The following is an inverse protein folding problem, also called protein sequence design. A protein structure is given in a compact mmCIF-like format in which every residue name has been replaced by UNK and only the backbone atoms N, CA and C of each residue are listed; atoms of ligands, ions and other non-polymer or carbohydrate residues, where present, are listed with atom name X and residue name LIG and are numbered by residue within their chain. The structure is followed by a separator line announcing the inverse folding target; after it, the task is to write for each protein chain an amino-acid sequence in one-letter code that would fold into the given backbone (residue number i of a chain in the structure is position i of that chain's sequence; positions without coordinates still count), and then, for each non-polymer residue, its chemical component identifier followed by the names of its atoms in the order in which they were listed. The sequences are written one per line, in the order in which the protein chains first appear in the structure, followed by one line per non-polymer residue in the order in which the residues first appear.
data_IF_253086388241
#
_entry.id   IF_253086388241
#
_cell.length_a   1.000
_cell.length_b   1.000
_cell.length_c   1.000
_cell.angle_alpha   90.00
_cell.angle_beta   90.00
_cell.angle_gamma   90.00
#
_symmetry.space_group_name_H-M   'P 1'
#
loop_
_entity.id
_entity.type
_entity.pdbx_description
1 polymer ?
#
# COMPACT_ATOMS: atom_id res chain seq x y z
N UNK A 1 -11.89 3.27 16.67
CA UNK A 1 -10.27 3.21 16.98
C UNK A 1 -10.32 3.64 18.62
N UNK A 2 -11.56 4.32 19.27
CA UNK A 2 -12.32 4.93 20.17
C UNK A 2 -12.38 4.11 21.28
N UNK A 3 -12.34 2.63 21.06
CA UNK A 3 -11.77 1.82 22.56
C UNK A 3 -10.68 1.38 23.32
N UNK A 4 -9.65 1.90 22.47
CA UNK A 4 -8.27 1.87 22.74
C UNK A 4 -7.58 3.27 23.86
N UNK A 5 -8.25 4.81 23.95
CA UNK A 5 -8.47 5.47 24.64
C UNK A 5 -7.91 4.75 26.50
N UNK A 6 -7.14 5.27 26.44
CA UNK A 6 -6.82 5.30 28.05
C UNK A 6 -6.05 3.96 28.08
N UNK A 7 -5.78 2.86 27.49
CA UNK A 7 -5.06 1.71 27.29
C UNK A 7 -3.59 2.16 27.77
N UNK A 8 -2.72 1.51 28.15
CA UNK A 8 -1.30 1.57 28.59
C UNK A 8 -0.63 1.09 27.67
N UNK A 9 0.89 1.50 26.83
CA UNK A 9 1.32 1.38 25.96
C UNK A 9 3.12 1.48 26.95
N UNK A 10 3.87 0.28 26.04
CA UNK A 10 5.01 0.61 26.19
C UNK A 10 6.12 0.13 25.28
N UNK A 11 6.84 1.15 24.88
CA UNK A 11 8.09 0.69 23.65
C UNK A 11 8.96 0.29 24.22
N UNK A 12 10.07 -0.89 24.30
CA UNK A 12 10.85 -0.49 24.55
C UNK A 12 12.11 0.50 24.00
N UNK A 13 13.39 0.71 24.81
CA UNK A 13 14.39 1.47 23.84
C UNK A 13 14.59 0.75 22.95
N UNK A 14 15.12 1.35 21.61
CA UNK A 14 15.82 0.82 20.40
C UNK A 14 16.57 1.44 19.42
N UNK A 15 17.39 0.77 19.12
CA UNK A 15 18.11 1.56 18.20
C UNK A 15 18.15 0.56 16.58
N UNK A 16 18.16 1.85 15.82
CA UNK A 16 17.85 1.20 14.73
C UNK A 16 19.47 1.14 13.70
N UNK A 17 19.51 0.48 12.65
CA UNK A 17 20.19 1.51 11.74
C UNK A 17 20.08 0.96 10.66
N UNK A 18 19.84 2.30 9.65
CA UNK A 18 18.81 2.77 8.44
C UNK A 18 20.19 1.78 7.67
N UNK A 19 19.43 1.28 6.35
CA UNK A 19 20.63 0.81 5.09
C UNK A 19 20.26 1.94 4.08
N UNK A 20 19.90 2.76 3.94
CA UNK A 20 18.95 3.87 3.11
C UNK A 20 20.46 4.96 2.98
N UNK A 21 20.60 5.30 1.43
CA UNK A 21 21.46 6.49 1.19
C UNK A 21 21.98 7.50 2.47
N UNK A 22 22.79 7.23 3.00
CA UNK A 22 23.30 7.75 4.07
C UNK A 22 23.73 7.15 5.15
N UNK A 23 25.09 6.67 5.09
CA UNK A 23 25.36 5.40 5.86
C UNK A 23 25.75 6.43 7.16
N UNK A 24 25.22 5.63 8.24
CA UNK A 24 26.19 5.41 9.61
C UNK A 24 25.25 6.04 10.93
N UNK A 25 23.93 6.73 10.13
CA UNK A 25 23.26 7.51 11.52
C UNK A 25 22.48 6.14 12.55
N UNK A 26 22.86 5.74 13.69
CA UNK A 26 22.30 5.29 14.61
C UNK A 26 21.66 5.94 15.04
N UNK A 27 19.79 5.65 14.86
CA UNK A 27 19.32 6.36 15.47
C UNK A 27 19.02 5.39 16.72
N UNK A 28 18.98 6.24 18.20
CA UNK A 28 18.76 5.36 19.27
C UNK A 28 17.61 6.18 19.87
N UNK A 29 16.12 5.94 20.19
CA UNK A 29 14.70 6.04 20.63
C UNK A 29 15.27 5.67 21.93
N UNK A 30 14.68 6.30 22.86
CA UNK A 30 14.48 6.01 24.72
C UNK A 30 13.13 4.84 24.95
N UNK A 31 13.25 4.19 25.67
CA UNK A 31 12.25 3.88 25.91
C UNK A 31 10.58 4.65 26.01
N UNK A 32 9.56 4.29 25.69
CA UNK A 32 8.48 5.20 26.00
C UNK A 32 7.30 4.26 26.47
N UNK A 33 6.34 5.18 27.19
CA UNK A 33 5.31 4.18 28.15
C UNK A 33 4.01 5.78 28.12
N UNK A 34 2.81 5.29 28.60
CA UNK A 34 1.87 6.16 28.59
C UNK A 34 0.72 5.08 28.23
N UNK A 35 -0.35 6.08 28.22
CA UNK A 35 -1.75 5.96 27.45
C UNK A 35 -2.12 6.52 26.26
N UNK A 36 -2.93 6.07 25.53
CA UNK A 36 -3.45 6.56 24.36
C UNK A 36 -4.30 7.32 24.83
N UNK A 37 -4.24 8.38 24.13
CA UNK A 37 -4.62 10.13 24.13
C UNK A 37 -5.73 9.96 23.29
N UNK A 38 -7.07 10.68 23.46
CA UNK A 38 -7.81 11.34 22.34
C UNK A 38 -7.13 11.68 20.97
N UNK A 39 -6.52 12.37 21.41
CA UNK A 39 -5.58 13.36 20.40
C UNK A 39 -5.05 12.22 19.29
N UNK A 40 -4.13 10.83 19.80
CA UNK A 40 -3.34 10.12 19.24
C UNK A 40 -4.51 9.11 18.59
N UNK A 41 -5.92 8.76 19.21
CA UNK A 41 -6.59 8.25 18.13
C UNK A 41 -6.86 8.90 17.01
N UNK A 42 -7.20 11.15 17.09
CA UNK A 42 -7.74 11.60 16.25
C UNK A 42 -6.61 11.49 14.89
N UNK A 43 -5.57 11.83 15.64
CA UNK A 43 -4.42 11.65 14.27
C UNK A 43 -4.32 10.49 13.43
N UNK A 44 -4.43 9.04 14.31
CA UNK A 44 -4.71 7.72 13.97
C UNK A 44 -5.61 7.77 13.11
N UNK A 45 -6.65 8.17 13.15
CA UNK A 45 -7.88 7.52 12.22
C UNK A 45 -7.91 8.78 11.01
N UNK A 46 -7.39 10.21 11.09
CA UNK A 46 -7.13 10.91 10.42
C UNK A 46 -6.10 10.67 9.25
N UNK A 47 -5.10 9.61 9.81
CA UNK A 47 -4.35 9.00 8.67
C UNK A 47 -4.78 8.05 7.87
N UNK A 48 -5.71 7.16 8.63
CA UNK A 48 -6.24 5.88 7.90
C UNK A 48 -7.50 6.35 7.12
N UNK A 49 -8.48 7.75 7.36
CA UNK A 49 -9.39 8.36 6.18
C UNK A 49 -8.17 8.70 4.93
N UNK A 50 -6.92 9.04 4.77
CA UNK A 50 -6.31 9.36 4.04
C UNK A 50 -6.60 10.99 3.74
N UNK A 51 -5.85 11.59 2.21
CA UNK A 51 -5.96 12.86 1.98
C UNK A 51 -7.38 13.23 1.12
N UNK A 52 -8.05 14.42 2.32
CA UNK A 52 -9.15 15.08 1.63
C UNK A 52 -8.75 16.30 1.64
N UNK A 53 -9.28 17.15 0.47
CA UNK A 53 -9.37 18.47 0.32
C UNK A 53 -10.20 19.39 1.07
N UNK A 54 -10.35 20.38 1.19
CA UNK A 54 -11.06 21.60 1.93
C UNK A 54 -11.99 21.46 1.98
N UNK A 55 -12.87 20.71 0.92
CA UNK A 55 -13.90 20.76 0.46
C UNK A 55 -14.59 19.15 0.81
N UNK A 56 -13.63 18.29 1.68
CA UNK A 56 -14.06 17.01 1.95
C UNK A 56 -13.95 16.09 0.91
N UNK A 57 -13.82 16.13 -0.17
CA UNK A 57 -13.21 15.53 -1.46
C UNK A 57 -12.26 14.46 -1.03
N UNK A 58 -12.24 13.02 -1.42
CA UNK A 58 -10.67 12.56 -1.89
C UNK A 58 -9.72 12.86 -2.59
N UNK A 59 -8.61 13.30 -2.39
CA UNK A 59 -7.68 13.46 -3.37
C UNK A 59 -6.59 11.84 -2.91
N UNK A 60 -6.69 11.32 -2.12
CA UNK A 60 -5.56 9.94 -1.88
C UNK A 60 -6.02 9.42 -1.10
N UNK A 61 -5.69 8.33 -0.74
CA UNK A 61 -6.02 7.44 -0.07
C UNK A 61 -4.61 6.25 0.57
N UNK A 62 -5.06 6.06 1.73
CA UNK A 62 -4.34 5.50 3.30
C UNK A 62 -4.15 4.34 3.05
N UNK A 63 -3.21 3.72 3.73
CA UNK A 63 -3.06 2.35 4.02
C UNK A 63 -4.19 1.28 4.47
N UNK A 64 -3.88 0.25 4.36
CA UNK A 64 -5.29 -0.78 5.31
C UNK A 64 -4.96 -0.42 6.66
N UNK A 65 -6.15 -0.88 7.33
CA UNK A 65 -6.03 -1.17 8.61
C UNK A 65 -5.53 -2.06 8.77
N UNK A 66 -4.44 -1.80 9.89
CA UNK A 66 -3.43 -2.93 10.61
C UNK A 66 -2.10 -2.87 9.76
N UNK A 67 -1.48 -1.84 9.08
CA UNK A 67 -0.50 -1.30 8.56
C UNK A 67 0.40 -0.15 9.30
N UNK A 68 1.52 -0.15 9.22
CA UNK A 68 2.10 0.66 10.45
C UNK A 68 1.71 1.84 10.04
N UNK A 69 2.00 2.93 10.42
CA UNK A 69 1.74 4.40 10.38
C UNK A 69 3.60 5.21 10.00
N UNK A 70 4.05 4.78 8.57
CA UNK A 70 5.46 5.07 8.65
C UNK A 70 5.71 6.35 8.42
N UNK A 71 4.84 6.88 7.69
CA UNK A 71 4.90 8.39 7.05
C UNK A 71 4.32 9.05 8.04
N UNK A 72 4.35 8.58 9.64
CA UNK A 72 3.72 9.62 10.78
C UNK A 72 4.32 9.36 11.51
N UNK A 73 5.81 8.67 11.70
CA UNK A 73 7.09 8.20 12.47
C UNK A 73 7.53 9.67 13.42
N UNK A 74 8.01 10.00 14.12
CA UNK A 74 8.48 11.58 14.64
C UNK A 74 9.64 11.10 14.68
N UNK A 75 11.55 11.73 15.09
CA UNK A 75 12.44 11.40 14.94
C UNK A 75 13.07 12.40 16.85
N UNK A 76 13.58 10.86 17.57
CA UNK A 76 13.90 12.02 18.68
C UNK A 76 15.32 12.45 18.47
N UNK A 77 15.24 13.64 19.00
CA UNK A 77 16.26 14.46 18.76
C UNK A 77 17.03 14.28 20.76
N UNK A 78 17.60 13.63 20.42
CA UNK A 78 18.64 13.46 21.89
C UNK A 78 19.38 14.26 22.23
N UNK A 79 19.44 15.68 21.73
CA UNK A 79 20.20 16.72 22.21
C UNK A 79 18.98 17.81 23.12
N UNK A 80 18.24 17.60 22.18
CA UNK A 80 17.06 18.43 22.62
C UNK A 80 15.84 17.52 23.83
N UNK A 81 15.98 16.32 23.72
CA UNK A 81 15.05 15.30 24.66
C UNK A 81 13.46 15.22 24.27
N UNK A 82 13.26 15.62 23.07
CA UNK A 82 12.03 15.82 22.39
C UNK A 82 11.85 14.80 20.72
N UNK A 83 10.67 15.00 20.30
CA UNK A 83 10.42 13.96 19.73
C UNK A 83 9.72 15.10 18.40
N UNK A 84 10.51 15.44 17.36
CA UNK A 84 10.24 16.44 16.19
C UNK A 84 9.60 15.94 14.97
N UNK A 85 9.23 16.19 14.10
CA UNK A 85 8.42 16.43 12.75
C UNK A 85 9.88 15.59 11.94
N UNK A 86 9.25 14.45 11.32
CA UNK A 86 10.42 14.01 10.33
C UNK A 86 9.42 14.12 8.76
N UNK A 87 9.68 14.93 8.02
CA UNK A 87 9.51 14.58 6.59
C UNK A 87 10.29 13.80 5.84
N UNK A 88 9.15 12.73 5.93
CA UNK A 88 9.75 12.18 4.88
C UNK A 88 10.77 12.20 3.75
N UNK A 89 11.63 11.51 3.37
CA UNK A 89 12.35 12.29 2.51
C UNK A 89 12.04 12.20 0.93
N UNK A 90 11.67 11.07 0.63
CA UNK A 90 10.84 11.02 -0.76
C UNK A 90 10.18 11.63 -1.03
N UNK A 91 9.29 11.97 -0.38
CA UNK A 91 8.29 13.06 -0.25
C UNK A 91 8.08 14.16 -0.33
N UNK A 92 8.67 14.84 0.44
CA UNK A 92 10.17 16.24 0.25
C UNK A 92 10.72 16.37 -0.93
N UNK A 93 11.80 15.44 -0.99
CA UNK A 93 12.64 15.50 -2.33
C UNK A 93 11.62 15.50 -3.69
N UNK A 94 10.76 14.88 -3.59
CA UNK A 94 9.80 15.04 -5.12
C UNK A 94 9.14 15.85 -5.41
N UNK A 95 8.84 16.87 -4.08
CA UNK A 95 8.06 18.20 -4.28
C UNK A 95 9.49 19.26 -4.62
N UNK A 96 10.20 19.80 -3.50
CA UNK A 96 11.14 20.53 -3.97
C UNK A 96 11.96 20.50 -5.05
N UNK A 97 12.71 19.08 -5.27
CA UNK A 97 13.33 18.95 -6.57
C UNK A 97 13.06 18.68 -8.20
N UNK A 98 11.76 17.73 -7.94
CA UNK A 98 10.96 17.57 -9.29
C UNK A 98 9.90 18.80 -9.56
N UNK A 99 8.86 19.06 -8.70
CA UNK A 99 7.87 20.31 -8.73
C UNK A 99 8.62 21.48 -8.48
N UNK A 100 8.92 21.88 -7.68
CA UNK A 100 9.83 23.01 -7.80
C UNK A 100 11.18 23.27 -8.26
N UNK A 101 11.58 23.01 -8.92
CA UNK A 101 12.73 22.86 -9.20
C UNK A 101 13.82 23.36 -8.30
N UNK A 102 13.83 23.31 -6.67
CA UNK A 102 15.04 23.59 -6.18
C UNK A 102 16.27 22.50 -5.93
N UNK A 103 17.76 22.55 -5.78
CA UNK A 103 18.47 21.99 -5.42
C UNK A 103 18.46 21.26 -4.00
N UNK A 104 17.54 21.16 -3.36
CA UNK A 104 17.32 20.49 -2.23
C UNK A 104 16.88 18.97 -1.81
N UNK A 105 17.95 18.58 -1.41
CA UNK A 105 17.16 17.32 -0.87
C UNK A 105 16.38 16.71 -0.14
N UNK A 106 15.26 17.92 0.62
CA UNK A 106 13.97 17.90 1.62
C UNK A 106 13.71 19.10 1.84
N UNK A 107 12.45 19.26 2.52
CA UNK A 107 11.81 20.36 3.14
C UNK A 107 12.63 20.60 4.38
N UNK A 108 12.69 21.75 4.55
CA UNK A 108 13.25 22.15 6.28
C UNK A 108 12.06 22.32 7.25
N UNK A 109 10.70 21.96 6.97
CA UNK A 109 9.37 22.37 7.66
C UNK A 109 8.53 22.20 6.26
N UNK A 110 7.05 22.18 6.85
CA UNK A 110 5.83 21.82 6.89
C UNK A 110 4.85 23.15 6.99
N UNK A 111 5.15 24.40 7.38
CA UNK A 111 4.88 25.65 7.63
C UNK A 111 3.78 25.61 6.78
N UNK A 112 2.58 26.25 6.54
CA UNK A 112 1.89 26.94 5.63
C UNK A 112 1.45 25.65 4.69
N UNK A 113 1.90 24.40 4.88
CA UNK A 113 1.55 23.26 4.14
C UNK A 113 -0.03 23.01 4.42
N UNK A 114 -0.98 22.44 3.17
CA UNK A 114 -2.48 22.40 3.50
C UNK A 114 -2.88 21.91 2.80
N UNK A 115 -4.08 21.05 3.08
CA UNK A 115 -4.48 19.55 2.23
C UNK A 115 -4.82 19.79 0.56
N UNK A 116 -5.31 21.53 0.43
CA UNK A 116 -4.72 21.55 -0.85
C UNK A 116 -3.62 22.29 -1.37
N UNK A 117 -2.80 22.16 -0.36
CA UNK A 117 -1.46 22.58 -1.50
C UNK A 117 -1.18 21.17 -1.98
N UNK A 118 -1.01 19.91 -0.70
CA UNK A 118 -0.28 18.21 -0.98
C UNK A 118 -1.80 18.28 -2.45
N UNK A 119 -3.04 18.77 -2.37
CA UNK A 119 -4.02 17.83 -3.67
C UNK A 119 -2.89 18.85 -4.96
N UNK A 120 -2.36 20.42 -4.53
CA UNK A 120 -1.93 20.85 -5.63
C UNK A 120 -0.68 20.14 -6.45
N UNK A 121 0.29 20.34 -5.80
CA UNK A 121 1.23 19.14 -5.60
C UNK A 121 0.69 17.94 -6.72
N UNK A 122 0.29 17.19 -5.87
CA UNK A 122 -0.33 15.99 -6.43
C UNK A 122 -1.06 16.39 -8.60
N UNK A 123 -1.20 17.14 -7.93
CA UNK A 123 -1.73 17.76 -9.63
C UNK A 123 -0.81 17.96 -10.51
N UNK A 124 0.07 18.86 -10.10
CA UNK A 124 0.89 19.57 -10.70
C UNK A 124 2.13 18.07 -11.32
N UNK A 125 2.37 17.31 -10.07
CA UNK A 125 3.11 16.31 -10.70
C UNK A 125 2.42 15.06 -11.75
N UNK A 126 1.32 14.84 -11.17
CA UNK A 126 0.58 14.15 -12.66
C UNK A 126 0.86 15.15 -14.06
N UNK A 127 0.45 16.30 -14.17
CA UNK A 127 0.26 17.18 -15.22
C UNK A 127 1.86 17.28 -16.26
N UNK A 128 2.93 17.27 -15.03
CA UNK A 128 4.68 17.59 -15.42
C UNK A 128 4.75 16.35 -16.13
N UNK A 129 4.60 15.44 -15.25
CA UNK A 129 5.43 13.69 -15.36
C UNK A 129 4.38 12.83 -16.12
N UNK A 130 3.23 12.86 -16.59
CA UNK A 130 2.30 11.99 -17.81
C UNK A 130 2.95 11.19 -18.28
N UNK A 131 4.11 11.48 -18.95
CA UNK A 131 4.55 10.80 -19.88
C UNK A 131 5.72 10.16 -20.04
N UNK A 132 6.53 10.60 -18.43
CA UNK A 132 7.84 10.15 -18.02
C UNK A 132 7.95 9.79 -16.66
N UNK A 133 7.21 9.75 -15.64
CA UNK A 133 7.08 9.35 -14.15
C UNK A 133 6.21 8.57 -13.98
N UNK A 134 4.58 9.20 -14.61
CA UNK A 134 3.56 8.66 -14.34
C UNK A 134 3.32 7.32 -15.15
N UNK A 135 3.01 6.21 -14.29
CA UNK A 135 2.80 4.58 -14.84
C UNK A 135 1.85 3.99 -14.97
N UNK A 136 0.03 4.95 -14.84
CA UNK A 136 -1.31 4.69 -14.65
C UNK A 136 -2.22 4.58 -16.17
N UNK A 137 -1.23 4.75 -17.18
CA UNK A 137 -2.13 4.08 -18.28
C UNK A 137 -2.78 3.04 -18.20
N UNK A 138 -4.42 3.05 -17.79
CA UNK A 138 -4.94 1.63 -18.01
C UNK A 138 -5.33 0.57 -19.26
N UNK A 139 -4.80 1.05 -20.48
CA UNK A 139 -5.04 0.87 -21.60
C UNK A 139 -3.86 -0.29 -21.80
N UNK A 140 -3.87 -1.51 -21.94
CA UNK A 140 -2.59 -2.50 -21.94
C UNK A 140 -2.78 -3.11 -23.10
N UNK A 141 -3.34 -2.91 -24.20
CA UNK A 141 -4.53 -3.70 -25.62
C UNK A 141 -3.16 -3.90 -26.05
N UNK A 142 -1.58 -3.17 -26.21
CA UNK A 142 -0.36 -3.89 -27.04
C UNK A 142 0.11 -5.26 -25.78
N UNK A 143 0.14 -4.71 -25.07
CA UNK A 143 0.27 -5.29 -24.28
C UNK A 143 -0.15 -7.03 -24.24
N UNK A 144 -1.23 -6.94 -24.34
CA UNK A 144 -2.41 -8.36 -24.10
C UNK A 144 -2.00 -8.81 -25.98
N UNK A 145 -2.21 -8.04 -26.42
CA UNK A 145 -2.18 -8.82 -27.97
C UNK A 145 -0.68 -9.64 -28.46
N UNK A 146 0.44 -8.92 -27.36
CA UNK A 146 1.62 -9.46 -27.72
C UNK A 146 1.49 -10.64 -26.51
N UNK A 147 0.58 -11.21 -25.99
CA UNK A 147 0.29 -12.46 -25.33
C UNK A 147 0.90 -12.36 -23.78
N UNK A 148 1.37 -10.77 -23.71
CA UNK A 148 1.70 -10.47 -22.23
C UNK A 148 1.09 -11.09 -21.24
N UNK A 149 1.48 -11.64 -20.06
CA UNK A 149 0.97 -12.10 -18.77
C UNK A 149 1.50 -10.90 -17.75
N UNK A 150 0.70 -11.14 -16.71
CA UNK A 150 0.93 -10.41 -15.42
C UNK A 150 0.75 -10.98 -14.16
N UNK A 151 1.51 -10.85 -13.38
CA UNK A 151 1.43 -11.35 -11.92
C UNK A 151 1.54 -9.84 -10.91
N UNK A 152 0.46 -9.42 -10.37
CA UNK A 152 0.77 -8.45 -9.32
C UNK A 152 0.21 -8.84 -8.13
N UNK A 153 1.23 -8.44 -7.40
CA UNK A 153 0.80 -8.81 -5.69
C UNK A 153 1.16 -7.34 -5.25
N UNK A 154 0.27 -7.70 -3.92
CA UNK A 154 0.84 -6.12 -3.20
C UNK A 154 0.48 -6.73 -1.98
N UNK A 155 1.22 -6.61 -0.56
CA UNK A 155 0.99 -6.68 0.64
C UNK A 155 -0.03 -5.86 1.38
N UNK A 156 -0.96 -6.50 1.76
CA UNK A 156 -2.36 -5.49 2.23
C UNK A 156 -1.92 -5.07 3.39
N UNK A 157 -1.04 -4.90 4.52
CA UNK A 157 -0.25 -3.61 5.61
C UNK A 157 1.08 -3.57 4.72
N UNK A 158 0.91 -2.92 3.75
CA UNK A 158 1.83 -2.16 3.17
C UNK A 158 1.82 -0.70 3.65
N UNK A 159 2.46 -0.47 4.74
CA UNK A 159 3.20 1.00 5.00
C UNK A 159 3.43 1.58 4.31
N UNK A 160 3.85 2.11 3.19
CA UNK A 160 4.59 2.64 2.27
C UNK A 160 3.50 3.10 0.92
N UNK A 161 3.14 2.06 0.32
CA UNK A 161 2.14 1.64 -0.73
C UNK A 161 0.59 1.53 -0.16
N UNK A 162 -0.17 2.65 -0.41
CA UNK A 162 -1.83 2.33 -0.25
C UNK A 162 -1.95 0.70 -1.11
N UNK A 163 -2.14 -0.14 -0.44
CA UNK A 163 -2.72 -1.61 -0.89
C UNK A 163 -3.83 -0.96 -2.01
N UNK A 164 -4.49 -0.32 -1.91
CA UNK A 164 -5.91 0.34 -2.42
C UNK A 164 -5.68 0.74 -3.85
N UNK A 165 -4.28 1.44 -3.76
CA UNK A 165 -3.92 1.73 -5.06
C UNK A 165 -3.75 0.78 -6.46
N UNK A 166 -3.36 -0.48 -5.82
CA UNK A 166 -3.80 -1.38 -6.74
C UNK A 166 -4.62 -2.46 -6.94
N UNK A 167 -5.37 -2.51 -6.52
CA UNK A 167 -6.64 -2.48 -6.31
C UNK A 167 -7.41 -1.28 -7.45
N UNK A 168 -7.40 0.01 -7.28
CA UNK A 168 -8.35 1.02 -8.05
C UNK A 168 -7.82 0.43 -9.51
N UNK A 169 -5.63 0.70 -9.94
CA UNK A 169 -5.56 0.30 -10.66
C UNK A 169 -5.60 -1.04 -11.88
N UNK A 170 -5.84 -1.76 -10.97
CA UNK A 170 -6.43 -3.21 -11.72
C UNK A 170 -8.04 -3.13 -12.27
N UNK A 171 -9.21 -1.84 -11.53
CA UNK A 171 -10.50 -1.76 -12.09
C UNK A 171 -10.31 -1.02 -12.99
N UNK A 172 -9.40 0.10 -12.82
CA UNK A 172 -9.07 0.96 -14.04
C UNK A 172 -8.60 0.15 -15.52
N UNK A 173 -7.70 -0.29 -15.71
CA UNK A 173 -7.05 -1.74 -16.44
C UNK A 173 -8.64 -2.47 -16.57
N UNK A 174 -9.19 -2.99 -15.86
CA UNK A 174 -10.46 -3.79 -16.18
C UNK A 174 -11.64 -3.26 -16.91
N UNK A 175 -12.07 -1.90 -16.27
CA UNK A 175 -12.96 -0.78 -16.96
C UNK A 175 -12.28 -0.36 -18.28
N UNK A 176 -11.17 -0.20 -18.55
CA UNK A 176 -10.69 0.30 -19.69
C UNK A 176 -10.86 -1.02 -21.14
N UNK A 177 -10.23 -2.16 -20.59
CA UNK A 177 -9.99 -2.91 -21.43
C UNK A 177 -11.23 -3.93 -21.56
N UNK A 178 -12.51 -3.88 -21.16
CA UNK A 178 -13.08 -4.37 -21.31
C UNK A 178 -14.83 -3.70 -20.65
N UNK A 179 -14.78 -2.08 -21.86
CA UNK A 179 -16.15 -1.46 -21.41
C UNK A 179 -17.39 -2.60 -21.82
N UNK A 180 -18.34 -2.34 -20.85
CA UNK A 180 -19.60 -2.39 -21.39
C UNK A 180 -19.84 -3.84 -20.69
N UNK A 181 -19.06 -5.13 -20.35
CA UNK A 181 -18.89 -6.02 -19.38
C UNK A 181 -19.37 -6.17 -17.74
N UNK A 182 -19.69 -6.82 -17.28
CA UNK A 182 -20.29 -6.91 -15.80
C UNK A 182 -18.81 -7.20 -15.03
N UNK A 183 -18.97 -7.05 -13.85
CA UNK A 183 -18.17 -6.90 -12.58
C UNK A 183 -17.44 -8.35 -13.12
N UNK A 184 -18.10 -9.92 -12.85
CA UNK A 184 -17.40 -11.00 -13.12
C UNK A 184 -17.31 -11.25 -14.29
N UNK A 185 -17.72 -10.42 -15.64
CA UNK A 185 -17.68 -11.32 -16.85
C UNK A 185 -15.96 -10.27 -16.92
N UNK A 186 -15.96 -9.13 -16.53
CA UNK A 186 -14.73 -8.44 -16.69
C UNK A 186 -12.98 -8.78 -16.09
N UNK A 187 -14.11 -9.21 -15.02
CA UNK A 187 -12.67 -9.50 -14.09
C UNK A 187 -12.53 -10.93 -14.26
N UNK A 188 -13.39 -11.70 -14.94
CA UNK A 188 -12.75 -13.34 -15.43
C UNK A 188 -12.32 -13.13 -16.88
N UNK A 189 -12.63 -11.85 -17.68
CA UNK A 189 -11.65 -12.15 -18.97
C UNK A 189 -10.19 -11.22 -18.40
N UNK A 190 -9.97 -10.38 -17.71
CA UNK A 190 -9.01 -9.56 -17.22
C UNK A 190 -7.89 -10.74 -16.61
N UNK A 191 -8.20 -11.82 -15.54
CA UNK A 191 -7.74 -12.64 -15.43
C UNK A 191 -6.81 -13.67 -16.14
N UNK A 192 -7.57 -14.00 -17.20
CA UNK A 192 -6.71 -14.60 -18.36
C UNK A 192 -5.57 -14.46 -18.75
N UNK A 193 -4.82 -13.01 -18.52
CA UNK A 193 -3.68 -12.33 -18.52
C UNK A 193 -3.28 -11.57 -17.29
N UNK A 194 -3.98 -11.16 -16.87
CA UNK A 194 -3.60 -9.93 -15.42
C UNK A 194 -4.06 -10.45 -14.06
N UNK A 195 -3.49 -10.63 -13.62
CA UNK A 195 -4.07 -11.39 -11.86
C UNK A 195 -3.25 -10.67 -10.89
N UNK A 196 -4.20 -10.11 -10.12
CA UNK A 196 -3.51 -9.42 -8.85
C UNK A 196 -4.15 -10.40 -7.86
N UNK A 197 -3.41 -10.30 -6.80
CA UNK A 197 -2.91 -11.00 -5.65
C UNK A 197 -2.49 -9.71 -4.38
N UNK A 198 -3.77 -10.28 -2.90
CA UNK A 198 -3.05 -9.22 -2.14
C UNK A 198 -2.92 -10.78 -0.85
N UNK A 199 -1.42 -10.22 -0.81
CA UNK A 199 -1.00 -10.37 0.14
C UNK A 199 -1.14 -10.66 1.79
N UNK A 200 -1.92 -11.29 2.58
CA UNK A 200 -2.58 -10.63 4.06
C UNK A 200 -1.63 -10.79 5.15
N UNK A 201 -1.49 -9.98 5.55
CA UNK A 201 -0.78 -9.73 6.80
C UNK A 201 0.95 -9.26 6.07
N UNK A 202 1.17 -8.99 4.70
CA UNK A 202 2.49 -9.00 4.19
C UNK A 202 2.25 -7.17 4.27
N UNK A 203 3.87 -6.59 4.61
CA UNK A 203 4.01 -5.24 4.42
C UNK A 203 4.80 -4.73 2.92
N UNK A 204 5.42 -3.52 3.60
CA UNK A 204 5.95 -3.33 2.06
C UNK A 204 7.09 -4.09 1.45
N UNK A 205 7.19 -5.00 0.35
CA UNK A 205 7.65 -6.10 -0.34
C UNK A 205 8.13 -7.38 0.66
N UNK A 206 7.46 -7.17 1.88
CA UNK A 206 8.22 -8.14 2.82
C UNK A 206 7.45 -8.90 3.75
N UNK A 207 7.56 -9.66 4.27
CA UNK A 207 6.57 -10.00 5.60
C UNK A 207 6.36 -8.98 6.70
N UNK A 208 5.48 -9.50 7.57
CA UNK A 208 5.19 -8.26 8.62
C UNK A 208 5.52 -8.42 10.05
N UNK A 209 6.04 -8.17 10.66
CA UNK A 209 6.55 -8.89 12.31
C UNK A 209 5.51 -8.61 13.17
N UNK A 210 4.17 -8.00 12.73
CA UNK A 210 3.24 -7.35 13.67
C UNK A 210 2.33 -8.58 13.24
N UNK A 211 2.23 -8.69 12.15
CA UNK A 211 1.54 -10.44 12.03
C UNK A 211 2.15 -11.16 11.41
N UNK A 212 2.89 -12.08 12.46
CA UNK A 212 3.55 -13.63 12.14
C UNK A 212 2.14 -14.38 11.75
N UNK A 213 3.04 -15.04 11.29
CA UNK A 213 2.02 -16.49 10.07
C UNK A 213 1.59 -15.93 8.90
N UNK A 214 1.70 -14.60 8.12
CA UNK A 214 1.23 -14.25 7.22
C UNK A 214 2.16 -14.50 6.00
N UNK A 215 1.41 -15.58 4.83
CA UNK A 215 2.34 -16.52 3.98
C UNK A 215 2.99 -15.12 3.23
N UNK A 216 4.08 -15.33 2.53
CA UNK A 216 4.58 -14.20 1.54
C UNK A 216 4.88 -15.61 0.21
N UNK A 217 4.91 -14.75 -1.11
CA UNK A 217 4.88 -15.37 -2.11
C UNK A 217 6.70 -15.65 -2.22
N UNK A 218 7.00 -17.08 -2.39
CA UNK A 218 8.60 -17.50 -3.17
C UNK A 218 8.52 -17.75 -4.47
N UNK A 219 7.85 -18.11 -5.00
CA UNK A 219 8.06 -18.98 -6.47
C UNK A 219 7.47 -17.85 -7.84
N UNK A 220 7.28 -16.98 -7.32
CA UNK A 220 6.73 -15.88 -8.70
C UNK A 220 7.06 -16.43 -9.73
N UNK A 221 8.85 -16.62 -10.51
CA UNK A 221 9.38 -16.61 -11.33
C UNK A 221 9.40 -17.61 -12.34
N UNK A 222 9.11 -19.02 -11.03
CA UNK A 222 8.71 -19.91 -11.68
C UNK A 222 7.13 -20.31 -11.94
N UNK A 223 6.44 -19.96 -11.24
CA UNK A 223 4.75 -19.34 -11.44
C UNK A 223 4.46 -18.96 -12.93
N UNK A 224 5.36 -17.86 -12.88
CA UNK A 224 5.01 -16.85 -14.07
C UNK A 224 5.74 -17.67 -15.48
N UNK A 225 6.95 -18.46 -15.60
CA UNK A 225 7.22 -19.25 -16.45
C UNK A 225 6.79 -20.07 -17.21
N UNK A 226 5.77 -20.90 -15.80
CA UNK A 226 4.53 -21.91 -15.90
C UNK A 226 3.33 -21.54 -16.72
N UNK A 227 2.97 -20.35 -16.79
CA UNK A 227 1.84 -19.94 -17.33
C UNK A 227 2.37 -19.13 -18.37
N UNK A 228 3.43 -18.91 -18.87
CA UNK A 228 3.57 -18.39 -19.92
C UNK A 228 3.94 -19.28 -20.91
N UNK A 229 5.24 -19.98 -20.53
CA UNK A 229 5.71 -21.31 -21.30
C UNK A 229 4.83 -22.56 -21.67
N UNK A 230 3.90 -22.79 -20.74
CA UNK A 230 2.65 -24.45 -20.77
C UNK A 230 1.84 -23.90 -20.49
N UNK A 231 1.36 -22.41 -20.50
CA UNK A 231 -0.14 -22.05 -20.62
C UNK A 231 -1.21 -22.91 -19.36
N UNK A 232 0.09 -23.00 -17.81
CA UNK A 232 -0.30 -23.36 -16.94
C UNK A 232 -0.67 -22.36 -16.17
N UNK A 233 -2.39 -22.21 -15.61
CA UNK A 233 -2.94 -20.90 -15.07
C UNK A 233 -3.05 -21.17 -13.77
N UNK A 234 -2.56 -20.88 -12.38
CA UNK A 234 -3.06 -20.90 -10.89
C UNK A 234 -4.04 -19.88 -10.53
N UNK A 235 -5.21 -20.36 -10.31
CA UNK A 235 -6.25 -20.10 -9.63
C UNK A 235 -5.84 -19.28 -7.97
N UNK A 236 -4.67 -19.71 -7.58
CA UNK A 236 -3.66 -19.25 -6.65
C UNK A 236 -2.56 -19.13 -6.65
N UNK A 237 -1.74 -18.03 -5.96
CA UNK A 237 -0.54 -17.73 -5.70
C UNK A 237 -0.08 -18.71 -4.59
N UNK A 238 1.01 -19.74 -5.07
CA UNK A 238 1.81 -20.42 -3.77
C UNK A 238 2.89 -19.16 -2.95
N UNK A 239 2.68 -19.76 -1.62
CA UNK A 239 3.33 -18.97 -1.05
C UNK A 239 3.86 -19.15 0.35
N UNK A 240 4.85 -19.11 1.02
CA UNK A 240 5.65 -19.46 2.43
C UNK A 240 5.44 -18.85 3.59
N UNK A 241 4.59 -19.61 4.50
CA UNK A 241 4.71 -18.55 6.24
C UNK A 241 6.44 -18.67 6.34
N UNK A 242 7.14 -17.27 6.59
CA UNK A 242 8.08 -16.83 6.92
C UNK A 242 8.59 -16.71 8.54
N UNK A 243 7.36 -16.28 8.99
CA UNK A 243 7.70 -16.02 10.34
C UNK A 243 6.64 -16.54 11.11
N UNK A 244 7.04 -16.83 12.55
CA UNK A 244 5.78 -17.20 13.82
C UNK A 244 5.62 -18.72 13.61
N UNK A 245 4.86 -19.21 14.35
CA UNK A 245 4.51 -20.68 14.88
C UNK A 245 4.54 -21.56 13.72
N UNK A 246 4.31 -21.11 12.50
CA UNK A 246 3.71 -21.96 11.34
C UNK A 246 4.71 -21.89 10.07
N UNK A 247 5.83 -21.48 11.15
CA UNK A 247 6.67 -20.87 10.02
C UNK A 247 7.54 -22.27 9.12
N UNK A 248 7.49 -22.40 7.79
CA UNK A 248 7.27 -23.59 6.96
C UNK A 248 6.59 -24.31 6.43
N UNK A 249 5.07 -23.87 7.00
CA UNK A 249 4.35 -24.24 6.05
C UNK A 249 3.90 -23.35 4.95
N UNK A 250 3.14 -24.07 3.92
CA UNK A 250 3.34 -23.63 3.07
C UNK A 250 1.16 -23.08 2.86
N UNK A 251 0.91 -21.81 1.84
CA UNK A 251 -0.27 -21.82 2.10
C UNK A 251 -0.79 -20.75 1.03
N UNK A 252 -2.02 -20.46 0.05
CA UNK A 252 -2.57 -20.41 -1.37
C UNK A 252 -3.33 -19.00 -0.93
N UNK A 253 -2.73 -18.32 -2.10
CA UNK A 253 -3.69 -16.44 -1.99
C UNK A 253 -4.52 -16.63 -3.45
N UNK A 254 -5.10 -16.19 -3.08
CA UNK A 254 -6.62 -15.95 -3.70
C UNK A 254 -6.18 -14.58 -4.79
N UNK A 255 -6.63 -15.36 -6.53
CA UNK A 255 -6.46 -14.16 -6.90
C UNK A 255 -7.64 -13.08 -6.45
N UNK A 256 -7.10 -11.61 -6.27
CA UNK A 256 -8.10 -11.05 -6.48
C UNK A 256 -9.58 -11.06 -7.47
N UNK A 257 -10.63 -10.64 -7.10
CA UNK A 257 -11.38 -10.39 -5.95
C UNK A 257 -11.71 -11.01 -4.74
N UNK A 258 -11.65 -12.92 -5.06
CA UNK A 258 -11.47 -13.56 -4.20
C UNK A 258 -10.30 -13.44 -3.10
N UNK A 259 -11.65 -13.73 -1.46
CA UNK A 259 -10.11 -13.36 -0.50
C UNK A 259 -10.70 -15.32 0.04
N UNK A 260 -9.54 -15.48 0.99
CA UNK A 260 -9.47 -16.40 1.25
C UNK A 260 -10.23 -16.88 2.96
N UNK A 261 -10.84 -17.92 3.10
CA UNK A 261 -11.85 -18.73 4.11
C UNK A 261 -11.59 -19.53 4.19
N UNK A 262 -11.16 -19.93 5.56
CA UNK A 262 -10.97 -21.29 6.33
C UNK A 262 -12.89 -21.47 6.63
N UNK A 263 -13.04 -22.40 6.29
CA UNK A 263 -14.49 -23.23 6.31
C UNK A 263 -14.65 -23.91 7.56
N UNK A 264 -13.21 -24.44 8.23
CA UNK A 264 -12.88 -25.40 9.70
C UNK A 264 -11.07 -25.11 9.26
N UNK A 265 -10.40 -26.09 10.35
CA UNK A 265 -9.10 -26.05 10.38
C UNK A 265 -8.52 -26.61 9.17
N UNK A 266 -9.08 -27.14 8.48
CA UNK A 266 -8.25 -27.49 6.96
C UNK A 266 -9.06 -27.60 5.92
N UNK A 267 -10.23 -26.79 5.59
CA UNK A 267 -10.54 -26.42 4.61
C UNK A 267 -10.88 -25.10 4.23
N UNK A 268 -9.57 -24.76 3.56
CA UNK A 268 -9.35 -23.66 2.67
C UNK A 268 -10.39 -23.54 1.41
N UNK A 269 -10.86 -21.94 1.25
CA UNK A 269 -11.74 -21.60 -0.43
C UNK A 269 -11.10 -20.64 -0.34
N UNK A 270 -11.29 -20.17 -2.04
CA UNK A 270 -11.32 -18.45 -2.15
C UNK A 270 -12.64 -18.09 -2.66
N UNK A 271 -13.63 -17.28 -1.87
CA UNK A 271 -14.58 -16.62 -1.41
C UNK A 271 -15.21 -15.83 -2.14
N UNK A 272 -15.93 -15.27 -3.34
CA UNK A 272 -16.14 -14.02 -3.13
C UNK A 272 -17.11 -13.51 -2.15
N UNK A 273 -16.78 -12.28 -1.62
CA UNK A 273 -17.39 -11.77 -0.86
C UNK A 273 -17.76 -9.71 -1.11
N UNK A 274 -18.86 -9.32 -1.56
CA UNK A 274 -19.29 -8.26 -1.84
C UNK A 274 -18.49 -7.55 -0.84
N UNK A 275 -19.07 -7.29 0.42
CA UNK A 275 -18.34 -6.44 1.64
C UNK A 275 -16.96 -6.48 1.60
N UNK A 276 -16.04 -7.30 1.21
CA UNK A 276 -14.67 -6.97 1.09
C UNK A 276 -14.31 -6.65 -0.25
N UNK A 277 -15.12 -6.30 -1.37
CA UNK A 277 -14.88 -5.63 -2.36
C UNK A 277 -15.20 -4.14 -2.30
N UNK A 278 -16.55 -4.21 -1.85
CA UNK A 278 -16.96 -2.53 -1.52
C UNK A 278 -15.42 -1.77 -0.08
N UNK A 279 -14.87 -2.59 0.69
CA UNK A 279 -13.49 -1.97 1.47
C UNK A 279 -13.03 -1.21 0.11
N UNK A 280 -12.30 -1.79 -1.15
CA UNK A 280 -11.32 -1.16 -1.99
C UNK A 280 -12.02 -0.66 -3.05
N UNK A 281 -13.26 0.11 -2.95
CA UNK A 281 -14.05 1.08 -3.42
C UNK A 281 -13.87 2.09 -3.62
N UNK A 282 -12.56 3.33 -4.11
CA UNK A 282 -12.74 4.62 -3.37
C UNK A 282 -13.28 5.42 -5.05
N UNK A 283 -13.58 6.80 -4.47
CA UNK A 283 -14.25 7.58 -4.89
C UNK A 283 -12.59 8.32 -5.40
N UNK A 284 -12.13 9.00 -6.11
CA UNK A 284 -11.37 10.23 -6.24
C UNK A 284 -11.87 11.32 -6.54
N UNK A 285 -13.18 12.10 -6.11
CA UNK A 285 -13.67 13.13 -6.46
C UNK A 285 -12.93 14.57 -6.83
N UNK A 286 -11.96 14.43 -5.88
CA UNK A 286 -11.14 15.79 -5.73
C UNK A 286 -10.64 16.11 -7.57
N UNK A 287 -10.55 15.31 -8.33
CA UNK A 287 -9.84 15.34 -9.43
C UNK A 287 -11.25 15.53 -10.44
N UNK A 288 -10.57 16.50 -11.63
CA UNK A 288 -11.62 16.78 -13.06
C UNK A 288 -11.14 15.66 -13.54
N UNK A 289 -10.10 15.23 -13.96
CA UNK A 289 -9.07 14.37 -14.92
C UNK A 289 -9.73 12.69 -14.44
N UNK A 290 -9.75 11.89 -15.05
CA UNK A 290 -9.81 10.39 -14.36
C UNK A 290 -8.34 9.91 -13.43
N UNK A 291 -8.23 9.72 -12.79
CA UNK A 291 -7.54 9.34 -11.77
C UNK A 291 -7.42 7.52 -12.11
N UNK A 292 -6.11 6.70 -12.30
CA UNK A 292 -5.91 5.70 -12.69
C UNK A 292 -5.48 4.75 -11.49
#
# INVERSE_FOLDING_TARGET
MTSIIGKPYYCAASTSTSLGLGFGKRDTEPAQNGTVSAEAVAVAQKIVDGLHDSEGRQVYISYQMGAGFNDAQTTYNSTTGTWELDIAGAGGEWVARFLELRDEDNFSTLDGVTYDTLKGWMVQGMERYMDSLQTTLPDLTPFYENGGKIIHFHGEQDSSISTGSSVHYYNSVRKMMYPGKSYNESTSALKEWYRLYLVLGAAHCATNELQPNGPFPQTNFAVMAEWVEQGIVLETLNASILQGEYKGTNEQICVWPLRPLWADNNTFMCEYNQASIDTFEYSFDAYKLPLY
#
